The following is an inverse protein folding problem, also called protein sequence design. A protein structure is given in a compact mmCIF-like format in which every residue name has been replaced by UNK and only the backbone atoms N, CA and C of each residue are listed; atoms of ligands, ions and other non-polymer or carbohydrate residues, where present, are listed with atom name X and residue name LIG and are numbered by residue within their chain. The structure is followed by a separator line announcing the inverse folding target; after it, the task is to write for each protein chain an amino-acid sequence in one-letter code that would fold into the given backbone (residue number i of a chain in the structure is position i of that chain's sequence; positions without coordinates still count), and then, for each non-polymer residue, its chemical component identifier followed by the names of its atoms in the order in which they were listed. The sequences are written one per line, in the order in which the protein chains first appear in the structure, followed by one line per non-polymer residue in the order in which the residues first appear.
data_IF_769015725176
#
_entry.id   IF_769015725176
#
_cell.length_a   1.000
_cell.length_b   1.000
_cell.length_c   1.000
_cell.angle_alpha   90.00
_cell.angle_beta   90.00
_cell.angle_gamma   90.00
#
_symmetry.space_group_name_H-M   'P 1'
#
loop_
_entity.id
_entity.type
_entity.pdbx_description
1 polymer ?
#
# COMPACT_ATOMS: atom_id res chain seq x y z
N UNK A 1 -3.94 -12.33 39.09
CA UNK A 1 -5.40 -11.93 38.11
C UNK A 1 -4.43 -10.79 37.32
N UNK A 2 -3.99 -11.48 35.97
CA UNK A 2 -3.11 -10.47 34.97
C UNK A 2 -4.14 -9.16 34.54
N UNK A 3 -4.05 -7.98 35.24
CA UNK A 3 -4.38 -6.99 34.88
C UNK A 3 -4.32 -6.60 33.42
N UNK A 4 -5.38 -6.78 32.00
CA UNK A 4 -4.84 -6.35 30.58
C UNK A 4 -5.22 -5.09 30.79
N UNK A 5 -4.24 -4.11 30.98
CA UNK A 5 -4.04 -2.74 30.54
C UNK A 5 -4.81 -2.25 29.07
N UNK A 6 -5.99 -2.11 28.90
CA UNK A 6 -6.92 -1.85 27.83
C UNK A 6 -5.87 -0.45 27.46
N UNK A 7 -4.74 -0.23 26.35
CA UNK A 7 -4.76 0.96 25.80
C UNK A 7 -5.70 1.85 25.41
N UNK A 8 -6.19 3.05 25.63
CA UNK A 8 -7.34 3.40 24.37
C UNK A 8 -6.99 3.65 23.21
N UNK A 9 -6.95 2.90 22.24
CA UNK A 9 -7.06 2.98 20.55
C UNK A 9 -7.61 4.61 20.13
N UNK A 10 -6.74 5.16 20.22
CA UNK A 10 -7.66 6.58 19.68
C UNK A 10 -8.31 6.83 18.39
N UNK A 11 -9.43 7.43 18.37
CA UNK A 11 -10.39 6.86 17.34
C UNK A 11 -9.71 7.87 15.68
N UNK A 12 -8.90 7.98 15.55
CA UNK A 12 -8.41 8.50 14.04
C UNK A 12 -7.78 6.86 13.14
N UNK A 13 -7.67 5.96 14.05
CA UNK A 13 -7.49 4.18 13.90
C UNK A 13 -8.67 3.56 13.21
N UNK A 14 -10.21 4.39 13.74
CA UNK A 14 -11.18 4.17 12.95
C UNK A 14 -11.45 4.26 11.51
N UNK A 15 -10.97 5.11 10.87
CA UNK A 15 -10.65 5.16 9.53
C UNK A 15 -10.25 4.06 8.96
N UNK A 16 -8.94 3.47 9.14
CA UNK A 16 -8.19 2.56 9.06
C UNK A 16 -8.81 1.00 9.13
N UNK A 17 -9.74 1.12 9.98
CA UNK A 17 -10.75 -0.23 10.76
C UNK A 17 -11.73 -0.99 9.05
N UNK A 18 -12.15 0.56 8.35
CA UNK A 18 -12.54 -0.07 7.34
C UNK A 18 -12.13 -1.18 6.39
N UNK A 19 -10.89 -0.28 5.75
CA UNK A 19 -10.16 -1.33 4.61
C UNK A 19 -9.58 -2.75 5.18
N UNK A 20 -9.07 -2.89 6.25
CA UNK A 20 -8.85 -3.90 6.82
C UNK A 20 -10.25 -4.98 7.08
N UNK A 21 -10.98 -4.37 7.74
CA UNK A 21 -12.51 -5.72 7.66
C UNK A 21 -12.54 -5.72 5.96
N UNK A 22 -12.86 -5.00 5.31
CA UNK A 22 -13.12 -5.54 3.51
C UNK A 22 -11.96 -6.44 3.63
N UNK A 23 -10.92 -6.22 3.01
CA UNK A 23 -9.79 -7.19 3.34
C UNK A 23 -9.87 -8.81 3.69
N UNK A 24 -10.03 -8.49 5.52
CA UNK A 24 -10.52 -10.02 5.69
C UNK A 24 -11.84 -10.34 5.50
N UNK A 25 -13.06 -9.84 4.99
CA UNK A 25 -13.66 -10.44 4.36
C UNK A 25 -13.82 -11.23 2.52
N UNK A 26 -12.64 -10.69 1.83
CA UNK A 26 -11.87 -11.09 1.15
C UNK A 26 -11.41 -12.14 1.33
N UNK A 27 -10.75 -12.83 2.77
CA UNK A 27 -10.00 -13.46 2.62
C UNK A 27 -8.73 -13.72 2.55
N UNK A 28 -7.95 -12.45 2.43
CA UNK A 28 -6.33 -11.65 2.61
C UNK A 28 -6.03 -12.43 3.68
N UNK A 29 -4.94 -12.73 3.30
CA UNK A 29 -3.68 -13.41 4.48
C UNK A 29 -3.40 -12.09 5.49
N UNK A 30 -3.74 -12.47 6.85
CA UNK A 30 -3.73 -11.47 8.05
C UNK A 30 -2.02 -10.88 8.10
N UNK A 31 -1.14 -11.83 7.44
CA UNK A 31 0.31 -11.02 7.18
C UNK A 31 0.20 -9.77 6.26
N UNK A 32 -0.46 -10.06 5.19
CA UNK A 32 -0.68 -9.03 4.26
C UNK A 32 -1.15 -7.84 4.41
N UNK A 33 -2.17 -8.46 5.46
CA UNK A 33 -3.11 -6.97 5.92
C UNK A 33 -2.35 -6.05 6.81
N UNK A 34 -1.28 -6.44 7.90
CA UNK A 34 -0.49 -6.30 8.43
C UNK A 34 0.16 -4.95 7.70
N UNK A 35 0.86 -5.57 6.72
CA UNK A 35 2.17 -4.93 5.71
C UNK A 35 1.24 -3.39 5.27
N UNK A 36 0.47 -4.08 4.75
CA UNK A 36 -0.63 -2.74 3.60
C UNK A 36 -1.62 -2.18 5.29
N UNK A 37 -1.83 -2.56 6.21
CA UNK A 37 -2.64 -1.28 7.36
C UNK A 37 -1.39 -0.57 7.69
N UNK A 38 0.08 -0.71 7.72
CA UNK A 38 1.25 -0.10 8.19
C UNK A 38 2.29 -0.35 7.47
N UNK A 39 2.03 0.81 6.36
CA UNK A 39 3.24 1.02 5.44
C UNK A 39 4.11 1.56 5.72
N UNK A 40 5.36 0.96 5.06
CA UNK A 40 6.48 1.60 5.83
C UNK A 40 6.92 2.98 5.77
N UNK A 41 6.26 3.61 4.44
CA UNK A 41 6.63 4.51 3.64
C UNK A 41 5.83 4.70 2.85
N UNK A 42 5.67 6.11 2.28
CA UNK A 42 4.49 6.63 1.37
C UNK A 42 5.56 6.84 0.08
N UNK A 43 4.86 6.68 -1.49
CA UNK A 43 5.74 6.67 -2.40
C UNK A 43 6.32 8.06 -2.73
N UNK A 44 5.35 9.17 -2.31
CA UNK A 44 5.92 10.57 -2.01
C UNK A 44 7.26 10.80 -1.34
N UNK A 45 7.36 10.06 0.20
CA UNK A 45 8.07 10.23 0.73
C UNK A 45 9.60 9.32 0.18
N UNK A 46 9.44 8.14 -0.41
CA UNK A 46 10.43 7.57 -1.56
C UNK A 46 10.62 8.33 -2.41
N UNK A 47 9.96 8.91 -3.07
CA UNK A 47 10.26 10.07 -4.23
C UNK A 47 11.49 11.06 -3.56
N UNK A 48 10.67 11.70 -2.40
CA UNK A 48 11.77 12.58 -1.81
C UNK A 48 13.05 12.32 -1.15
N UNK A 49 12.98 10.99 -0.78
CA UNK A 49 14.41 10.25 -0.52
C UNK A 49 15.65 9.65 -1.50
N UNK A 50 15.02 8.94 -2.30
CA UNK A 50 15.41 8.10 -3.21
C UNK A 50 15.95 8.85 -4.40
N UNK A 51 15.02 9.72 -4.78
CA UNK A 51 14.75 10.39 -6.38
C UNK A 51 13.81 9.41 -7.40
N UNK A 52 14.18 9.67 -8.89
CA UNK A 52 13.40 9.19 -9.46
C UNK A 52 14.46 8.29 -9.92
N UNK A 53 14.47 6.97 -10.80
CA UNK A 53 15.00 6.19 -10.97
C UNK A 53 15.81 6.37 -12.66
N UNK A 54 17.30 6.40 -12.40
CA UNK A 54 17.64 6.66 -13.93
C UNK A 54 17.22 6.46 -15.08
N UNK A 55 16.56 4.88 -15.11
CA UNK A 55 16.29 4.00 -16.37
C UNK A 55 14.85 4.07 -15.74
N UNK A 56 13.84 4.96 -16.41
CA UNK A 56 12.66 4.84 -16.71
C UNK A 56 11.79 4.00 -17.52
N UNK A 57 11.69 3.06 -16.68
CA UNK A 57 11.55 1.36 -17.56
C UNK A 57 10.25 1.28 -18.14
N UNK A 58 9.30 2.34 -17.13
CA UNK A 58 7.64 2.32 -18.13
C UNK A 58 7.47 3.13 -19.21
N UNK A 59 9.15 4.31 -19.53
CA UNK A 59 8.76 4.81 -20.23
C UNK A 59 8.72 4.03 -21.94
N UNK A 60 8.45 3.03 -21.93
CA UNK A 60 8.44 1.74 -22.96
C UNK A 60 7.41 2.35 -23.96
N UNK A 61 7.81 3.04 -25.13
CA UNK A 61 7.16 2.90 -26.32
C UNK A 61 5.08 3.53 -26.38
N UNK A 62 4.97 4.92 -25.72
CA UNK A 62 3.97 5.52 -26.50
C UNK A 62 4.39 5.53 -27.71
N UNK A 63 5.58 5.19 -28.58
CA UNK A 63 5.10 5.81 -29.82
C UNK A 63 5.54 4.42 -30.63
N UNK A 64 5.31 2.85 -30.18
CA UNK A 64 5.02 1.50 -30.87
C UNK A 64 3.98 0.97 -30.44
N UNK A 65 2.91 1.39 -30.80
CA UNK A 65 1.47 1.07 -31.21
C UNK A 65 0.75 1.29 -32.47
N UNK A 66 1.88 1.29 -33.62
CA UNK A 66 1.46 1.40 -35.06
C UNK A 66 1.14 -0.51 -35.50
N UNK A 67 0.10 -1.08 -34.81
CA UNK A 67 -0.13 -1.82 -35.67
C UNK A 67 -0.62 -2.15 -37.05
N UNK A 68 0.76 -2.29 -37.60
CA UNK A 68 0.18 -2.29 -39.44
C UNK A 68 0.77 -3.91 -39.90
N UNK A 69 -0.39 -4.74 -39.32
CA UNK A 69 -0.73 -5.29 -39.69
C UNK A 69 -1.23 -5.89 -41.23
N UNK A 70 -0.53 -6.36 -41.70
CA UNK A 70 -0.56 -7.15 -43.50
C UNK A 70 -1.90 -6.98 -44.07
#
# INVERSE_FOLDING_TARGET
MTTHETTPVSIDDTADVQPVRDLLAEHVPLALIVDLATPEATSAEILESEGLPEDSWWEKDATTSDGTGA
#
